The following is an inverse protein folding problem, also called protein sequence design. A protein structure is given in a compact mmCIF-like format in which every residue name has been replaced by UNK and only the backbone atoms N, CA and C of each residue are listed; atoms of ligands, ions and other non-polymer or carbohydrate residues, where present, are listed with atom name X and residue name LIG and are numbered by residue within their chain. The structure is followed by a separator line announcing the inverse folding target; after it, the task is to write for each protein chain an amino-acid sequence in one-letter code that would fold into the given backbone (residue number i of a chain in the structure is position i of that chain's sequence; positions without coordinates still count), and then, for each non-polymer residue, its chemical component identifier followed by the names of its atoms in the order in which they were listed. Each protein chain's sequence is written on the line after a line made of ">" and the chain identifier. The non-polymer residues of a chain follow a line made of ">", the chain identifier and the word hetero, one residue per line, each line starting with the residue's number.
data_IF_641649004097
#
_entry.id   IF_641649004097
#
_cell.length_a   1.000
_cell.length_b   1.000
_cell.length_c   1.000
_cell.angle_alpha   90.00
_cell.angle_beta   90.00
_cell.angle_gamma   90.00
#
_symmetry.space_group_name_H-M   'P 1'
#
loop_
_entity.id
_entity.type
_entity.pdbx_description
1 polymer ?
#
# COMPACT_ATOMS: atom_id res chain seq x y z
N UNK A 1 8.51 -12.95 1.47
CA UNK A 1 8.01 -12.25 2.62
C UNK A 1 6.36 -12.47 2.92
N UNK A 2 5.74 -13.44 3.42
CA UNK A 2 4.64 -13.67 3.79
C UNK A 2 3.88 -12.29 4.48
N UNK A 3 3.22 -12.00 3.50
CA UNK A 3 2.56 -10.48 3.72
C UNK A 3 0.64 -11.21 4.08
N UNK A 4 0.04 -10.79 5.35
CA UNK A 4 -0.86 -10.97 5.61
C UNK A 4 -1.63 -10.01 5.13
N UNK A 5 -2.78 -10.08 5.11
CA UNK A 5 -4.11 -9.08 4.36
C UNK A 5 -5.21 -9.27 5.40
N UNK A 6 -5.90 -8.53 6.42
CA UNK A 6 -6.39 -8.26 7.28
C UNK A 6 -7.96 -7.53 6.86
N UNK A 7 -9.23 -7.58 6.48
CA UNK A 7 -9.59 -6.56 6.64
C UNK A 7 -10.46 -6.15 8.02
N UNK A 8 -10.43 -4.58 8.20
CA UNK A 8 -10.82 -4.09 9.40
C UNK A 8 -11.71 -3.21 9.34
N UNK A 9 -12.70 -3.50 8.19
CA UNK A 9 -13.77 -3.03 8.02
C UNK A 9 -14.48 -2.04 7.20
N UNK A 10 -15.27 -1.34 6.58
CA UNK A 10 -15.80 -0.26 5.27
C UNK A 10 -14.98 -0.41 4.32
N UNK A 11 -14.53 -1.94 3.79
CA UNK A 11 -13.81 -1.91 2.87
C UNK A 11 -12.58 -1.36 2.61
N UNK A 12 -11.77 -1.47 3.98
CA UNK A 12 -10.28 -1.00 4.19
C UNK A 12 -9.53 -2.09 4.94
N UNK A 13 -8.47 -2.51 4.57
CA UNK A 13 -7.30 -3.70 4.93
C UNK A 13 -5.94 -2.87 5.34
N UNK A 14 -5.52 -3.65 6.02
CA UNK A 14 -4.54 -3.68 6.57
C UNK A 14 -3.43 -4.42 5.93
N UNK A 15 -1.96 -4.27 5.64
CA UNK A 15 -1.11 -5.33 4.78
C UNK A 15 0.03 -5.49 5.98
N UNK A 16 0.48 -6.38 6.24
CA UNK A 16 1.46 -6.86 7.42
C UNK A 16 2.20 -8.05 7.16
N UNK A 17 3.69 -7.55 7.34
CA UNK A 17 4.87 -8.54 6.89
C UNK A 17 4.98 -8.91 8.73
N UNK A 18 4.53 -10.56 8.50
CA UNK A 18 4.34 -11.56 9.61
C UNK A 18 5.48 -11.73 10.16
N UNK A 19 6.45 -11.49 9.50
CA UNK A 19 8.24 -11.79 9.90
C UNK A 19 8.71 -11.37 10.93
N UNK A 20 8.08 -10.20 11.07
CA UNK A 20 8.53 -8.73 11.63
C UNK A 20 7.27 -8.13 12.59
N UNK A 21 6.25 -8.61 12.45
CA UNK A 21 5.15 -7.76 13.02
C UNK A 21 4.81 -6.27 12.41
N UNK A 22 5.15 -5.98 11.42
CA UNK A 22 5.05 -4.48 11.14
C UNK A 22 4.17 -4.59 10.13
N UNK A 23 3.14 -3.23 9.68
CA UNK A 23 2.60 -3.12 8.54
C UNK A 23 3.22 -2.29 7.78
N UNK A 24 2.31 -2.23 6.64
CA UNK A 24 2.77 -1.35 5.33
C UNK A 24 2.16 0.06 5.45
N UNK A 25 2.38 0.99 5.65
CA UNK A 25 2.12 1.98 6.16
C UNK A 25 2.73 3.38 4.73
N UNK A 26 2.07 3.80 4.23
CA UNK A 26 2.05 4.99 3.42
C UNK A 26 2.57 6.44 4.25
N UNK A 27 4.03 6.48 4.57
CA UNK A 27 4.32 8.17 5.45
C UNK A 27 3.48 9.44 4.65
N UNK A 28 3.65 10.28 5.16
CA UNK A 28 2.85 11.61 4.85
C UNK A 28 4.43 12.72 4.80
N UNK A 29 5.80 11.64 4.87
CA UNK A 29 7.16 12.48 4.50
C UNK A 29 7.15 11.71 2.58
N UNK A 30 7.68 13.01 1.57
CA UNK A 30 7.31 12.29 0.35
C UNK A 30 9.13 12.29 -0.13
N UNK A 31 9.24 11.51 -1.02
CA UNK A 31 10.67 11.26 -1.52
C UNK A 31 10.47 12.86 -2.98
N UNK A 32 11.88 12.48 -3.23
CA UNK A 32 12.23 13.91 -4.71
C UNK A 32 11.27 13.63 -5.76
N UNK A 33 11.09 12.34 -5.52
CA UNK A 33 9.72 12.79 -7.14
C UNK A 33 8.26 13.11 -6.59
N UNK A 34 8.54 13.62 -5.55
CA UNK A 34 7.02 14.27 -4.19
C UNK A 34 6.14 12.54 -4.35
N UNK A 35 6.45 11.58 -4.07
CA UNK A 35 5.68 10.25 -3.97
C UNK A 35 5.81 10.08 -2.40
N UNK A 36 4.56 9.64 -1.68
CA UNK A 36 4.94 9.55 -0.17
C UNK A 36 5.75 8.23 -0.09
N UNK A 37 6.68 8.35 0.76
CA UNK A 37 7.28 6.99 1.17
C UNK A 37 6.68 5.65 1.57
N UNK A 38 6.65 4.44 1.60
CA UNK A 38 6.46 3.22 1.84
C UNK A 38 7.43 2.76 2.90
N UNK A 39 6.74 2.40 4.13
CA UNK A 39 7.32 1.77 5.00
C UNK A 39 7.06 0.63 5.43
N UNK A 40 7.80 -0.62 6.18
CA UNK A 40 7.46 -2.06 6.15
C UNK A 40 8.12 -1.70 7.79
N UNK A 41 8.58 -0.46 8.11
CA UNK A 41 8.86 -0.34 9.35
C UNK A 41 8.16 -0.23 10.79
N UNK A 42 7.11 0.11 10.78
CA UNK A 42 6.39 0.46 11.87
C UNK A 42 5.61 -0.85 12.94
N UNK A 43 5.84 -1.40 14.13
CA UNK A 43 5.60 -2.33 14.90
C UNK A 43 4.27 -1.52 15.33
N UNK A 44 3.23 -2.58 15.39
CA UNK A 44 2.11 -2.57 15.72
C UNK A 44 1.92 -1.42 16.83
N UNK A 45 0.45 -0.64 16.69
CA UNK A 45 -0.99 -0.57 17.74
C UNK A 45 -1.45 0.35 17.34
N UNK A 46 -2.38 -0.49 17.01
CA UNK A 46 -3.69 0.31 16.34
C UNK A 46 -3.72 2.25 16.12
N UNK A 47 -3.27 3.07 14.87
CA UNK A 47 -3.42 4.30 15.62
C UNK A 47 -3.16 5.06 14.47
N UNK A 48 -1.63 4.51 13.64
CA UNK A 48 -1.26 5.26 12.74
C UNK A 48 -1.78 5.62 12.03
N UNK A 49 -1.91 6.84 11.16
CA UNK A 49 -2.03 7.43 9.93
C UNK A 49 -1.02 6.63 8.52
N UNK A 50 -1.88 6.31 7.44
CA UNK A 50 -1.39 5.67 6.36
C UNK A 50 -1.31 4.43 6.13
N UNK A 51 -1.77 3.15 7.66
CA UNK A 51 -1.76 1.96 7.48
C UNK A 51 -2.81 1.10 6.88
N UNK A 52 -4.42 2.13 6.57
CA UNK A 52 -5.39 1.38 5.82
C UNK A 52 -5.38 1.03 4.25
N UNK A 53 -5.49 0.22 3.85
CA UNK A 53 -5.37 0.79 2.15
C UNK A 53 -6.63 0.06 1.58
N UNK A 54 -7.23 0.82 0.62
CA UNK A 54 -8.46 -0.12 -0.30
C UNK A 54 -7.77 -1.04 -0.79
N UNK A 55 -8.35 -2.26 -1.07
CA UNK A 55 -7.80 -3.04 -1.86
C UNK A 55 -8.90 -3.28 -3.02
N UNK A 56 -8.75 -3.24 -4.33
CA UNK A 56 -9.92 -3.80 -5.09
C UNK A 56 -8.84 -4.74 -5.96
N UNK A 57 -9.83 -5.75 -6.26
CA UNK A 57 -9.20 -6.86 -6.59
C UNK A 57 -10.15 -6.84 -8.15
N UNK A 58 -8.69 -7.32 -9.65
CA UNK A 58 -9.32 -7.21 -11.17
C UNK A 58 -9.42 -8.66 -11.27
N UNK A 59 -10.07 -9.10 -12.23
CA UNK A 59 -9.50 -10.55 -12.76
C UNK A 59 -7.62 -11.11 -12.89
N UNK A 60 -6.88 -9.87 -13.29
CA UNK A 60 -5.57 -10.09 -13.47
C UNK A 60 -4.52 -9.46 -12.30
N UNK A 61 -4.94 -8.50 -11.53
CA UNK A 61 -4.18 -7.52 -10.82
C UNK A 61 -5.44 -7.13 -9.83
N UNK A 62 -4.91 -6.58 -8.85
CA UNK A 62 -5.02 -5.71 -7.42
C UNK A 62 -4.94 -3.78 -7.85
N UNK A 63 -5.60 -3.34 -7.56
CA UNK A 63 -5.22 -1.76 -7.23
C UNK A 63 -5.42 -1.53 -5.60
N UNK A 64 -4.28 -0.51 -5.28
CA UNK A 64 -3.75 -0.41 -3.33
C UNK A 64 -3.91 0.95 -3.64
N UNK A 65 -4.67 1.60 -3.17
CA UNK A 65 -5.18 3.09 -2.63
C UNK A 65 -4.57 2.96 -1.41
N UNK A 66 -4.13 4.41 -1.07
CA UNK A 66 -3.68 5.26 0.56
C UNK A 66 -5.16 5.85 0.62
N UNK A 67 -6.29 6.13 0.81
CA UNK A 67 -7.29 6.95 0.92
C UNK A 67 -6.98 8.48 1.75
N UNK A 68 -6.72 8.26 3.23
CA UNK A 68 -6.21 9.25 3.18
C UNK A 68 -5.13 10.03 2.74
N UNK A 69 -4.03 9.33 1.95
CA UNK A 69 -3.52 10.62 1.26
C UNK A 69 -3.60 10.47 -0.16
N UNK A 70 -4.60 10.27 -0.43
CA UNK A 70 -5.54 10.47 -2.09
C UNK A 70 -4.25 9.39 -3.18
N UNK A 71 -3.66 8.56 -2.82
CA UNK A 71 -2.48 8.40 -3.27
C UNK A 71 -2.55 6.41 -3.54
N UNK A 72 -1.99 6.17 -4.62
CA UNK A 72 -1.68 4.41 -4.82
C UNK A 72 -0.30 4.58 -4.72
N UNK A 73 -0.65 3.07 -4.19
CA UNK A 73 0.58 2.24 -4.09
C UNK A 73 1.37 1.83 -5.48
N UNK A 74 2.50 2.01 -6.16
CA UNK A 74 3.25 1.99 -6.40
C UNK A 74 4.60 1.46 -6.82
N UNK A 75 5.10 0.65 -7.87
CA UNK A 75 6.77 0.36 -7.62
C UNK A 75 7.34 1.18 -8.31
N UNK A 76 8.49 1.92 -8.26
CA UNK A 76 9.69 3.13 -8.82
C UNK A 76 10.09 2.53 -9.89
N UNK A 77 11.02 2.82 -10.60
CA UNK A 77 11.77 2.39 -11.74
C UNK A 77 13.14 1.78 -11.01
N UNK A 78 13.12 2.23 -10.35
CA UNK A 78 14.48 1.66 -8.86
C UNK A 78 14.17 0.05 -7.96
N UNK A 79 12.30 -0.28 -8.49
CA UNK A 79 11.98 -1.41 -7.84
C UNK A 79 11.73 -0.56 -6.28
N UNK A 80 11.80 0.63 -5.95
CA UNK A 80 11.38 0.94 -4.37
C UNK A 80 9.62 0.98 -4.66
N UNK A 81 9.20 0.82 -3.59
CA UNK A 81 7.88 0.79 -3.64
C UNK A 81 7.33 2.11 -2.39
N UNK A 82 6.22 2.88 -3.16
CA UNK A 82 5.87 4.17 -2.82
C UNK A 82 4.20 4.34 -2.79
N UNK A 83 3.61 5.68 -2.78
CA UNK A 83 2.41 5.91 -2.49
C UNK A 83 2.20 7.53 -3.32
N UNK A 84 1.60 7.49 -4.83
CA UNK A 84 1.67 8.22 -5.76
C UNK A 84 0.73 9.16 -5.78
N UNK A 85 0.68 10.44 -5.10
CA UNK A 85 -0.40 10.84 -4.96
C UNK A 85 -0.93 10.92 -7.25
N UNK A 86 -2.30 10.17 -7.18
CA UNK A 86 -2.84 10.35 -8.60
C UNK A 86 -4.44 10.12 -8.02
N UNK A 87 -5.35 11.10 -9.26
CA UNK A 87 -6.31 11.02 -9.28
C UNK A 87 -6.90 9.96 -9.69
N UNK A 88 -6.87 8.54 -10.12
CA UNK A 88 -6.96 7.41 -10.32
C UNK A 88 -5.31 6.49 -10.35
N UNK A 89 -6.00 4.94 -10.10
CA UNK A 89 -4.81 4.14 -9.32
C UNK A 89 -4.47 2.99 -11.14
N UNK A 90 -5.89 2.94 -12.15
CA UNK A 90 -6.01 2.01 -12.79
C UNK A 90 -4.99 2.33 -14.24
N UNK A 91 -5.03 3.48 -14.10
CA UNK A 91 -4.18 4.34 -15.34
C UNK A 91 -3.11 3.48 -16.04
N UNK A 92 -2.25 3.08 -14.98
CA UNK A 92 -0.61 2.66 -15.80
C UNK A 92 -0.29 1.13 -14.77
N UNK A 93 0.62 0.67 -15.79
CA UNK A 93 1.36 -0.65 -15.10
C UNK A 93 1.94 -0.95 -13.69
N UNK A 94 2.64 0.30 -13.32
CA UNK A 94 3.46 0.02 -12.29
C UNK A 94 2.41 0.62 -10.88
N UNK A 95 0.92 0.67 -10.92
CA UNK A 95 0.01 0.37 -9.71
C UNK A 95 -0.54 -0.89 -10.02
N UNK A 96 -0.70 -2.02 -10.58
CA UNK A 96 -1.00 -2.97 -11.06
C UNK A 96 0.04 -4.30 -9.74
N UNK A 97 -1.07 -4.73 -9.06
CA UNK A 97 -0.31 -5.46 -8.47
C UNK A 97 -0.67 -6.95 -8.41
N UNK A 98 0.11 -8.33 -8.28
CA UNK A 98 -0.26 -9.22 -8.32
C UNK A 98 -0.25 -10.09 -6.66
N UNK A 99 -1.53 -10.25 -6.24
CA UNK A 99 -1.48 -10.82 -5.19
C UNK A 99 -2.12 -12.36 -4.96
N UNK A 100 -1.57 -12.74 -4.86
CA UNK A 100 -1.24 -14.62 -4.55
C UNK A 100 -1.23 -15.40 -3.38
N UNK A 101 -2.33 -16.08 -3.41
CA UNK A 101 -2.45 -16.93 -2.12
C UNK A 101 -0.94 -18.26 -2.25
N UNK A 102 -0.51 -18.17 -1.14
CA UNK A 102 0.29 -19.56 -1.07
C UNK A 102 0.05 -20.05 -0.32
#
# INVERSE_FOLDING_TARGET
>A
AMGEITDVGGGLYTIMNKEFDEYLVASRDTNWAKNYHVFLWIPGNEGLSGHKWKITRQEQYSIIEAPQSKSCLMTGSDETVSAKPAPRCDVAAFFKWRIASC
#
